data_IF_506032044869
#
_entry.id   IF_506032044869
#
_cell.length_a   1.000
_cell.length_b   1.000
_cell.length_c   1.000
_cell.angle_alpha   90.00
_cell.angle_beta   90.00
_cell.angle_gamma   90.00
#
_symmetry.space_group_name_H-M   'P 1'
#
loop_
_entity.id
_entity.type
_entity.pdbx_description
1 polymer ?
#
# COMPACT_ATOMS: atom_id res chain seq x y z
N UNK A 1 34.31 -5.94 7.15
CA UNK A 1 33.61 -6.58 5.99
C UNK A 1 32.05 -5.66 5.59
N UNK A 2 31.97 -5.33 4.75
CA UNK A 2 30.96 -4.28 4.09
C UNK A 2 29.73 -4.99 4.14
N UNK A 3 28.65 -4.60 5.39
CA UNK A 3 27.12 -4.89 5.64
C UNK A 3 26.50 -4.76 4.46
N UNK A 4 25.98 -5.42 2.94
CA UNK A 4 25.66 -5.63 2.00
C UNK A 4 24.53 -4.72 2.34
N UNK A 5 24.03 -3.30 2.27
CA UNK A 5 23.07 -2.68 2.61
C UNK A 5 21.39 -2.83 1.73
N UNK A 6 22.08 -3.28 0.39
CA UNK A 6 20.92 -3.95 -0.77
C UNK A 6 20.29 -5.33 -0.45
N UNK A 7 20.10 -5.78 0.84
CA UNK A 7 19.15 -6.69 1.05
C UNK A 7 18.02 -5.82 1.14
N UNK A 8 17.01 -6.08 0.87
CA UNK A 8 15.82 -5.92 1.05
C UNK A 8 15.09 -4.43 0.13
N UNK A 9 15.91 -4.32 -1.07
CA UNK A 9 15.31 -3.12 -2.08
C UNK A 9 14.89 -3.99 -3.77
N UNK A 10 13.86 -3.57 -4.01
CA UNK A 10 12.91 -3.42 -4.97
C UNK A 10 14.21 -3.48 -6.64
N UNK A 11 14.49 -4.17 -7.23
CA UNK A 11 15.45 -4.14 -8.62
C UNK A 11 14.65 -4.14 -9.89
N UNK A 12 13.90 -4.92 -9.79
CA UNK A 12 12.89 -5.03 -11.18
C UNK A 12 11.61 -4.83 -10.51
N UNK A 13 10.86 -3.92 -11.32
CA UNK A 13 9.55 -3.33 -10.92
C UNK A 13 8.32 -4.91 -11.88
N UNK A 14 8.82 -5.21 -12.49
CA UNK A 14 8.62 -5.89 -13.41
C UNK A 14 8.23 -7.46 -13.70
N UNK A 15 9.41 -7.90 -12.79
CA UNK A 15 9.53 -9.40 -12.34
C UNK A 15 8.68 -9.18 -11.09
N UNK A 16 8.61 -8.16 -10.15
CA UNK A 16 8.37 -8.01 -8.92
C UNK A 16 6.73 -7.94 -9.15
N UNK A 17 6.20 -7.95 -10.09
CA UNK A 17 4.33 -7.32 -10.62
C UNK A 17 4.25 -8.61 -10.67
N UNK A 18 4.94 -9.62 -11.47
CA UNK A 18 4.95 -11.53 -11.85
C UNK A 18 4.44 -12.22 -10.58
N UNK A 19 5.43 -11.74 -9.28
CA UNK A 19 5.46 -12.40 -8.13
C UNK A 19 4.77 -11.98 -7.09
N UNK A 20 3.81 -11.17 -7.64
CA UNK A 20 2.74 -10.72 -6.77
C UNK A 20 1.14 -11.22 -7.40
N UNK A 21 1.47 -11.83 -8.74
CA UNK A 21 0.58 -12.69 -9.02
C UNK A 21 -0.21 -13.69 -8.31
N UNK A 22 0.49 -14.87 -7.22
CA UNK A 22 0.22 -15.69 -7.06
C UNK A 22 -0.74 -15.16 -5.40
N UNK A 23 0.12 -13.84 -5.16
CA UNK A 23 -0.79 -13.59 -3.85
C UNK A 23 -1.84 -12.59 -3.87
N UNK A 24 -2.11 -12.14 -4.58
CA UNK A 24 -3.04 -11.13 -5.46
C UNK A 24 -4.11 -12.00 -5.79
N UNK A 25 -3.77 -13.08 -6.48
CA UNK A 25 -5.20 -14.04 -7.34
C UNK A 25 -5.63 -15.31 -6.04
N UNK A 26 -4.57 -15.03 -5.15
CA UNK A 26 -4.45 -16.69 -4.40
C UNK A 26 -5.56 -16.17 -2.98
N UNK A 27 -5.88 -17.11 -2.55
CA UNK A 27 -6.41 -17.23 -0.85
C UNK A 27 -5.63 -18.95 -0.29
N UNK A 28 -5.97 -18.84 0.84
CA UNK A 28 -5.49 -19.57 1.60
C UNK A 28 -6.14 -20.91 1.51
N UNK A 29 -5.73 -21.97 2.41
CA UNK A 29 -6.75 -22.98 2.19
C UNK A 29 -8.14 -23.02 2.69
N UNK A 30 -8.53 -21.68 3.00
CA UNK A 30 -9.80 -21.73 4.25
C UNK A 30 -10.48 -20.58 3.18
N UNK A 31 -10.22 -20.22 1.70
CA UNK A 31 -11.32 -19.36 0.86
C UNK A 31 -10.61 -17.63 1.23
N UNK A 32 -9.70 -17.49 2.12
CA UNK A 32 -8.87 -16.68 2.39
C UNK A 32 -7.72 -15.40 1.80
N UNK A 33 -8.93 -14.60 1.10
CA UNK A 33 -7.34 -13.72 0.06
C UNK A 33 -6.15 -13.34 0.86
N UNK A 34 -5.05 -13.37 0.36
CA UNK A 34 -3.77 -13.02 1.08
C UNK A 34 -3.66 -11.31 1.29
N UNK A 35 -4.48 -11.12 0.49
CA UNK A 35 -4.29 -9.38 0.80
C UNK A 35 -5.75 -9.10 1.99
N UNK A 36 -6.93 -9.84 2.28
CA UNK A 36 -7.69 -9.31 2.78
C UNK A 36 -7.47 -10.10 4.81
N UNK A 37 -7.34 -11.24 4.17
CA UNK A 37 -6.54 -12.05 5.26
C UNK A 37 -5.12 -12.19 5.44
N UNK A 38 -4.13 -10.79 5.88
CA UNK A 38 -3.24 -11.22 6.46
C UNK A 38 -2.88 -12.33 7.43
N UNK A 39 -4.00 -13.17 7.52
CA UNK A 39 -3.91 -13.79 9.07
C UNK A 39 -3.24 -15.06 8.88
N UNK A 40 -2.39 -14.93 10.05
CA UNK A 40 -2.13 -16.09 10.60
C UNK A 40 -2.28 -15.35 12.47
N UNK A 41 -3.07 -15.01 13.22
CA UNK A 41 -3.72 -14.84 15.08
C UNK A 41 -2.20 -14.00 15.81
N UNK A 42 -1.29 -13.75 14.82
CA UNK A 42 -0.25 -13.61 15.05
C UNK A 42 1.05 -12.15 14.85
N UNK A 43 0.04 -11.51 13.90
CA UNK A 43 0.64 -10.56 13.56
C UNK A 43 2.40 -10.77 12.41
N UNK A 44 2.25 -11.69 12.10
CA UNK A 44 3.86 -12.11 11.59
C UNK A 44 3.86 -11.56 10.59
N UNK A 45 5.44 -11.15 10.07
CA UNK A 45 5.42 -10.59 8.82
C UNK A 45 5.73 -11.90 7.76
N UNK A 46 5.49 -12.28 6.36
CA UNK A 46 5.91 -13.08 5.51
C UNK A 46 7.30 -12.56 4.88
N UNK A 47 7.99 -13.92 5.06
CA UNK A 47 9.10 -13.17 3.95
C UNK A 47 8.67 -14.08 3.02
N UNK A 48 8.87 -12.95 2.05
CA UNK A 48 8.90 -13.22 0.67
C UNK A 48 10.41 -12.80 -0.37
N UNK A 49 10.09 -14.13 -1.15
CA UNK A 49 11.60 -14.27 -1.89
C UNK A 49 10.92 -13.88 -3.03
N UNK A 50 11.48 -12.61 -4.13
CA UNK A 50 11.39 -12.27 -5.25
C UNK A 50 12.54 -13.03 -6.06
N UNK A 51 12.15 -13.36 -7.33
CA UNK A 51 13.01 -14.31 -8.22
C UNK A 51 13.94 -13.04 -9.07
N UNK A 52 14.11 -11.93 -8.58
CA UNK A 52 15.08 -10.85 -8.97
C UNK A 52 16.12 -10.83 -7.95
N UNK A 53 16.27 -12.16 -6.95
CA UNK A 53 16.78 -11.99 -5.98
C UNK A 53 16.71 -11.42 -4.75
N UNK A 54 15.55 -10.92 -4.39
CA UNK A 54 15.46 -9.68 -3.14
C UNK A 54 14.63 -11.03 -2.46
N UNK A 55 14.39 -10.55 -1.07
CA UNK A 55 13.77 -10.93 0.23
C UNK A 55 13.13 -9.56 0.72
N UNK A 56 11.68 -9.75 1.04
CA UNK A 56 11.64 -9.15 2.05
C UNK A 56 10.35 -9.47 3.08
N UNK A 57 10.85 -8.69 4.66
CA UNK A 57 9.70 -9.49 5.76
C UNK A 57 8.55 -7.87 5.56
N UNK A 58 8.00 -7.71 5.15
CA UNK A 58 6.32 -7.31 5.00
C UNK A 58 5.62 -7.70 4.79
N UNK A 59 3.74 -7.37 5.38
CA UNK A 59 2.89 -8.17 5.43
C UNK A 59 2.85 -7.77 3.35
N UNK A 60 2.06 -9.07 3.10
CA UNK A 60 1.58 -9.13 1.51
C UNK A 60 1.24 -7.63 1.21
N UNK A 61 -0.08 -7.25 1.75
CA UNK A 61 -0.77 -6.11 1.48
C UNK A 61 0.32 -4.80 2.17
N UNK A 62 1.18 -4.73 2.55
CA UNK A 62 2.49 -3.97 2.79
C UNK A 62 3.03 -3.67 1.79
N UNK A 63 3.62 -5.11 1.29
CA UNK A 63 4.50 -4.71 -0.19
C UNK A 63 3.53 -3.95 -1.39
N UNK A 64 2.53 -4.82 -1.56
CA UNK A 64 1.21 -4.68 -2.61
C UNK A 64 1.05 -3.01 -2.43
N UNK A 65 0.77 -2.54 -1.27
CA UNK A 65 0.37 -1.30 -1.36
C UNK A 65 1.93 0.04 -2.10
N UNK A 66 2.54 -0.86 -1.47
CA UNK A 66 3.74 -0.21 -1.50
C UNK A 66 4.34 -0.16 -3.78
N UNK A 67 4.40 -1.34 -3.80
CA UNK A 67 4.45 -1.94 -4.93
C UNK A 67 3.28 -0.10 -6.06
N UNK A 68 2.69 -0.50 -6.04
CA UNK A 68 1.17 0.45 -6.24
C UNK A 68 1.18 2.03 -5.86
N UNK A 69 1.96 2.52 -4.50
CA UNK A 69 2.37 3.61 -4.47
C UNK A 69 3.22 4.05 -5.44
N UNK A 70 4.49 2.76 -5.55
CA UNK A 70 5.77 3.00 -5.86
C UNK A 70 5.53 3.31 -8.21
N UNK A 71 4.38 3.05 -8.38
CA UNK A 71 3.99 3.13 -9.75
C UNK A 71 3.41 4.14 -9.97
N UNK A 72 2.70 4.79 -9.29
CA UNK A 72 2.51 6.26 -9.60
C UNK A 72 3.40 7.46 -8.90
N UNK A 73 4.04 7.27 -8.21
CA UNK A 73 4.90 8.17 -7.96
C UNK A 73 6.21 7.79 -9.06
N UNK A 74 6.29 7.13 -9.84
CA UNK A 74 7.26 6.67 -10.83
C UNK A 74 6.55 7.27 -11.99
N UNK A 75 5.16 7.70 -12.06
CA UNK A 75 4.80 8.47 -13.21
C UNK A 75 4.35 9.81 -12.61
N UNK A 76 4.76 10.02 -11.60
CA UNK A 76 4.14 11.27 -11.31
C UNK A 76 5.84 12.73 -11.45
N UNK A 77 6.63 11.75 -10.77
CA UNK A 77 7.88 11.97 -10.81
C UNK A 77 8.86 11.78 -12.24
N UNK A 78 8.44 11.17 -12.64
CA UNK A 78 9.23 10.42 -13.92
C UNK A 78 10.56 10.27 -13.72
N UNK A 79 10.49 9.15 -11.97
CA UNK A 79 11.89 9.12 -11.34
C UNK A 79 11.78 7.65 -10.88
N UNK A 80 13.21 6.66 -10.71
CA UNK A 80 13.13 5.60 -10.66
C UNK A 80 12.75 5.55 -8.87
N UNK A 81 12.05 5.28 -8.46
CA UNK A 81 11.46 5.08 -7.17
C UNK A 81 11.01 3.62 -6.84
N UNK A 82 11.46 3.21 -5.85
CA UNK A 82 10.77 1.82 -5.45
C UNK A 82 10.93 1.77 -4.06
N UNK A 83 10.49 0.55 -3.47
CA UNK A 83 10.15 0.42 -1.93
C UNK A 83 11.29 -0.34 -1.32
N UNK A 84 11.37 -0.35 0.01
CA UNK A 84 12.53 -1.33 0.32
C UNK A 84 11.71 -1.14 2.51
N UNK A 85 12.80 -2.73 2.65
CA UNK A 85 12.77 -2.61 4.48
C UNK A 85 13.16 -1.57 4.99
N UNK A 86 12.53 -0.83 6.29
CA UNK A 86 13.49 -0.46 7.24
C UNK A 86 14.55 -1.06 7.88
N UNK A 87 15.19 -0.07 8.28
CA UNK A 87 16.44 -1.11 9.14
C UNK A 87 16.15 -1.44 10.40
N UNK A 88 15.52 -0.94 11.03
CA UNK A 88 14.56 -1.60 12.54
C UNK A 88 13.22 -1.49 12.21
N UNK A 89 12.56 -2.61 12.68
CA UNK A 89 10.79 -2.88 12.17
C UNK A 89 10.06 -2.03 13.08
N UNK A 90 10.82 -1.21 14.16
CA UNK A 90 10.49 -0.07 15.24
C UNK A 90 10.15 1.41 14.30
N UNK A 91 10.80 1.38 13.36
CA UNK A 91 11.23 2.72 12.47
C UNK A 91 9.50 2.48 12.03
N UNK A 92 8.92 1.77 11.08
CA UNK A 92 8.30 2.15 10.21
C UNK A 92 7.18 0.83 9.57
N UNK A 93 6.20 0.75 8.96
CA UNK A 93 5.95 -1.05 8.33
C UNK A 93 6.50 -0.92 6.61
N UNK A 94 7.12 -0.17 6.37
CA UNK A 94 7.42 0.28 4.82
C UNK A 94 8.50 1.62 4.91
N UNK A 95 9.68 2.03 4.03
CA UNK A 95 10.36 2.90 3.11
C UNK A 95 10.15 2.86 1.57
N UNK A 96 9.86 4.05 1.15
CA UNK A 96 9.77 4.54 0.04
C UNK A 96 11.02 5.17 -0.21
N UNK A 97 11.54 4.77 -1.36
CA UNK A 97 12.99 5.34 -1.65
C UNK A 97 13.33 5.60 -3.21
N UNK A 98 13.91 7.36 -3.10
CA UNK A 98 14.17 7.05 -4.47
C UNK A 98 15.25 7.28 -5.14
N UNK A 99 15.79 5.93 -6.00
CA UNK A 99 17.45 6.35 -6.30
C UNK A 99 18.34 7.11 -6.92
N UNK A 100 17.17 7.73 -7.79
CA UNK A 100 18.26 9.04 -8.48
C UNK A 100 18.02 10.12 -7.47
N UNK A 101 17.63 10.46 -6.46
CA UNK A 101 17.89 11.34 -5.78
C UNK A 101 18.41 11.00 -3.92
N UNK A 102 18.31 10.01 -3.56
CA UNK A 102 18.65 9.31 -2.72
C UNK A 102 18.00 9.44 -1.40
N UNK A 103 16.47 10.64 -1.76
CA UNK A 103 15.59 10.71 -0.67
C UNK A 103 15.05 9.35 0.05
N UNK A 104 14.15 9.47 1.00
CA UNK A 104 13.55 8.07 1.60
C UNK A 104 12.52 9.17 2.55
N UNK A 105 11.13 8.47 2.84
CA UNK A 105 10.19 8.81 3.20
C UNK A 105 9.74 7.17 3.92
N UNK A 106 9.49 7.67 5.45
CA UNK A 106 8.81 6.26 6.09
C UNK A 106 6.52 5.88 5.66
N UNK A 107 6.71 4.61 5.60
CA UNK A 107 5.64 4.69 5.43
C UNK A 107 4.68 3.54 6.51
N UNK A 108 3.81 3.90 7.15
CA UNK A 108 2.85 3.30 8.34
C UNK A 108 1.50 2.52 7.06
N UNK A 109 1.53 1.45 7.80
CA UNK A 109 0.22 0.56 6.44
C UNK A 109 -1.04 0.22 7.76
N UNK A 110 -2.62 0.83 7.00
CA UNK A 110 -3.35 0.08 7.86
C UNK A 110 -4.02 0.02 6.79
N UNK A 111 -5.10 -0.83 7.09
CA UNK A 111 -6.08 -1.43 6.04
C UNK A 111 -7.72 -1.31 6.97
N UNK A 112 -8.17 -1.16 5.44
CA UNK A 112 -9.74 -0.80 5.54
C UNK A 112 -10.52 -1.36 5.09
N UNK A 113 -10.61 -2.79 5.07
CA UNK A 113 -10.79 -3.91 4.43
C UNK A 113 -12.24 -4.49 5.09
N UNK A 114 -12.72 -5.02 4.56
CA UNK A 114 -14.10 -6.07 4.74
C UNK A 114 -13.78 -7.35 5.41
N UNK A 115 -13.90 -7.36 6.72
CA UNK A 115 -13.93 -7.95 7.52
C UNK A 115 -15.01 -9.53 7.65
N UNK A 116 -15.25 -10.57 6.83
CA UNK A 116 -16.37 -10.87 7.28
C UNK A 116 -16.99 -11.56 8.36
N UNK A 117 -15.92 -12.04 9.25
CA UNK A 117 -16.15 -12.41 10.74
C UNK A 117 -16.18 -11.50 11.75
N UNK A 118 -16.09 -9.97 11.01
CA UNK A 118 -15.70 -9.21 12.66
C UNK A 118 -17.19 -8.65 12.63
N UNK A 119 -17.49 -7.87 13.58
CA UNK A 119 -18.55 -6.86 14.01
C UNK A 119 -18.81 -5.63 12.71
N UNK A 120 -20.46 -5.83 12.28
CA UNK A 120 -20.55 -4.69 11.48
C UNK A 120 -19.42 -3.56 11.13
N UNK A 121 -18.89 -3.26 10.46
CA UNK A 121 -17.67 -2.22 10.28
C UNK A 121 -18.58 -1.14 9.32
N UNK A 122 -18.05 0.06 9.56
CA UNK A 122 -18.79 1.14 8.88
C UNK A 122 -18.58 1.03 7.48
N UNK A 123 -19.01 1.28 6.36
CA UNK A 123 -19.23 1.14 4.77
C UNK A 123 -18.65 2.09 4.28
N UNK A 124 -18.07 2.30 3.00
CA UNK A 124 -17.59 3.47 1.94
C UNK A 124 -16.46 4.41 2.90
N UNK A 125 -16.36 5.53 3.25
CA UNK A 125 -15.55 6.54 3.67
C UNK A 125 -15.82 6.34 4.87
N UNK A 126 -16.73 6.50 5.35
CA UNK A 126 -16.28 5.72 6.96
C UNK A 126 -15.53 4.47 7.61
N UNK A 127 -15.13 3.66 6.93
CA UNK A 127 -14.06 2.46 6.63
C UNK A 127 -12.67 3.53 6.62
N UNK A 128 -12.59 4.18 5.94
CA UNK A 128 -11.43 4.46 5.87
C UNK A 128 -11.20 5.46 6.72
N UNK A 129 -12.01 6.58 7.25
CA UNK A 129 -11.90 7.45 8.54
C UNK A 129 -11.91 6.53 9.18
N UNK A 130 -12.35 5.51 9.76
CA UNK A 130 -12.12 4.99 10.76
C UNK A 130 -10.35 4.39 11.07
N UNK A 131 -10.25 3.78 9.81
CA UNK A 131 -8.69 3.32 9.69
C UNK A 131 -7.92 4.30 10.06
N UNK A 132 -8.13 5.28 9.54
CA UNK A 132 -6.94 6.49 9.31
C UNK A 132 -6.66 7.00 10.62
N UNK A 133 -7.99 7.34 11.26
CA UNK A 133 -7.80 7.63 12.93
C UNK A 133 -7.62 6.48 14.05
N UNK A 134 -7.98 5.54 13.90
CA UNK A 134 -7.47 4.33 14.45
C UNK A 134 -5.61 4.85 14.30
N UNK A 135 -4.68 4.95 13.82
CA UNK A 135 -3.45 5.43 13.36
C UNK A 135 -3.42 6.88 14.04
N UNK A 136 -3.94 7.56 13.55
CA UNK A 136 -4.08 9.13 14.40
C UNK A 136 -3.32 8.86 16.18
N UNK A 137 -4.91 8.41 16.39
CA UNK A 137 -4.70 8.26 17.84
C UNK A 137 -3.24 7.24 18.59
N UNK A 138 -3.18 7.04 18.07
CA UNK A 138 -1.30 6.61 18.54
C UNK A 138 -0.02 7.38 18.75
N UNK A 139 -0.66 9.08 18.37
CA UNK A 139 -0.19 9.86 18.60
C UNK A 139 1.07 10.86 17.60
N UNK A 140 1.58 11.88 18.24
CA UNK A 140 2.54 12.42 17.02
C UNK A 140 3.73 12.03 17.11
N UNK A 141 4.03 11.40 18.21
CA UNK A 141 5.53 10.72 18.33
C UNK A 141 5.70 9.40 17.85
N UNK A 142 4.45 8.63 17.46
CA UNK A 142 4.40 7.61 16.11
C UNK A 142 4.44 7.94 15.12
N UNK A 143 4.13 8.93 14.51
CA UNK A 143 3.61 9.49 13.08
C UNK A 143 4.64 9.95 12.90
N UNK A 144 5.38 11.15 13.55
CA UNK A 144 6.71 11.92 13.18
C UNK A 144 7.44 11.61 12.00
N UNK A 145 7.36 12.49 10.76
CA UNK A 145 8.42 12.05 9.56
C UNK A 145 7.77 10.50 8.81
N UNK A 146 6.62 10.27 9.24
CA UNK A 146 5.97 8.93 8.73
C UNK A 146 4.68 9.44 7.28
N UNK A 147 4.60 8.83 6.43
CA UNK A 147 3.10 9.11 5.79
C UNK A 147 2.62 7.35 6.44
N UNK A 148 0.93 8.30 5.95
CA UNK A 148 0.25 6.83 6.12
C UNK A 148 -0.26 6.24 4.90
N UNK A 149 -0.20 4.71 4.98
CA UNK A 149 -0.94 3.98 3.56
C UNK A 149 -1.97 3.25 4.00
N UNK A 150 -3.27 3.90 3.56
CA UNK A 150 -4.66 3.07 3.41
C UNK A 150 -4.92 2.10 2.64
N UNK A 151 -4.69 0.61 3.01
CA UNK A 151 -5.55 -0.66 1.89
C UNK A 151 -6.52 -0.89 2.30
N UNK A 152 -7.04 -0.49 1.15
CA UNK A 152 -9.13 -0.76 0.96
C UNK A 152 -9.21 -1.89 -0.35
N UNK A 153 -10.27 -2.50 0.66
CA UNK A 153 -11.04 -3.51 -0.29
C UNK A 153 -12.39 -3.81 0.32
N UNK A 154 -12.75 -3.74 -0.43
CA UNK A 154 -14.84 -4.29 -0.34
C UNK A 154 -15.02 -3.24 0.26
N UNK A 155 -14.57 -1.91 0.77
CA UNK A 155 -16.09 -0.69 1.26
C UNK A 155 -16.62 0.02 0.48
N UNK A 156 -17.20 -0.45 -0.78
CA UNK A 156 -18.36 0.09 -1.86
C UNK A 156 -17.59 1.44 -2.56
N UNK A 157 -18.68 2.31 -2.83
CA UNK A 157 -18.24 3.53 -3.90
C UNK A 157 -17.88 4.78 -2.31
N UNK A 158 -16.85 5.05 -3.04
CA UNK A 158 -16.14 6.29 -1.89
C UNK A 158 -15.23 7.47 -3.27
N UNK A 159 -15.57 8.51 -2.50
CA UNK A 159 -15.04 9.64 -3.31
C UNK A 159 -13.70 10.30 -2.23
N UNK A 160 -12.39 10.20 -3.08
CA UNK A 160 -11.34 10.91 -1.98
C UNK A 160 -11.23 11.95 -1.64
N UNK A 161 -12.12 12.95 -2.49
CA UNK A 161 -12.45 14.46 -2.08
C UNK A 161 -13.24 14.83 -0.65
N UNK A 162 -13.92 13.95 -0.26
CA UNK A 162 -14.76 13.77 0.74
C UNK A 162 -13.73 13.23 1.59
N UNK A 163 -13.34 12.18 1.75
CA UNK A 163 -12.39 11.77 2.79
C UNK A 163 -11.28 13.00 2.99
N UNK A 164 -10.68 13.44 2.00
CA UNK A 164 -9.29 14.36 2.26
C UNK A 164 -10.18 15.50 3.16
N UNK A 165 -11.28 15.96 2.91
CA UNK A 165 -12.01 16.95 3.93
C UNK A 165 -11.81 17.24 4.88
N UNK A 166 -12.37 15.98 5.27
CA UNK A 166 -12.50 15.37 7.10
C UNK A 166 -11.45 14.76 7.41
N UNK A 167 -10.50 14.51 7.04
CA UNK A 167 -9.26 14.65 7.44
C UNK A 167 -8.60 15.42 8.54
N UNK A 168 -8.64 15.93 9.46
CA UNK A 168 -7.56 16.81 10.14
C UNK A 168 -6.47 17.35 9.93
N UNK A 169 -6.71 18.77 9.58
CA UNK A 169 -5.63 19.21 8.88
C UNK A 169 -4.26 19.11 9.41
N UNK A 170 -4.14 19.74 10.91
CA UNK A 170 -3.51 18.80 11.90
C UNK A 170 -2.94 17.60 12.06
N UNK A 171 -3.60 16.29 11.60
CA UNK A 171 -3.25 15.26 11.86
C UNK A 171 -1.64 15.10 11.73
N UNK A 172 -0.70 14.50 12.48
CA UNK A 172 0.66 14.40 12.52
C UNK A 172 1.18 13.45 11.86
N UNK A 173 0.90 12.83 10.22
CA UNK A 173 1.32 12.02 9.25
C UNK A 173 1.87 13.18 8.27
N UNK A 174 3.15 13.15 7.58
CA UNK A 174 3.51 14.19 6.59
C UNK A 174 2.61 13.49 5.24
N UNK A 175 1.90 12.72 5.05
CA UNK A 175 0.79 12.24 3.99
C UNK A 175 0.40 11.35 4.41
N UNK A 176 -0.88 11.16 3.87
CA UNK A 176 -1.88 10.22 3.92
C UNK A 176 -2.56 9.76 2.61
N UNK A 177 -1.99 8.71 2.27
CA UNK A 177 -1.83 7.91 0.98
C UNK A 177 -3.18 6.63 0.81
N UNK A 178 -4.50 6.82 -0.11
CA UNK A 178 -4.69 5.25 0.06
C UNK A 178 -4.67 4.86 -1.07
N UNK A 179 -4.70 3.62 -0.86
CA UNK A 179 -4.44 2.50 -2.58
C UNK A 179 -5.88 1.58 -2.38
N UNK A 180 -6.86 1.87 -2.74
CA UNK A 180 -7.88 0.80 -3.23
C UNK A 180 -8.15 0.11 -4.85
N UNK A 181 -8.34 -1.25 -4.19
CA UNK A 181 -9.23 -2.81 -5.16
C UNK A 181 -9.88 -1.45 -6.05
N UNK A 182 -10.52 -1.35 -7.05
CA UNK A 182 -11.55 -0.92 -7.80
C UNK A 182 -12.31 -2.32 -8.24
N UNK A 183 -11.29 -3.35 -9.48
CA UNK A 183 -12.59 -4.31 -10.01
C UNK A 183 -10.96 -5.37 -9.91
N UNK A 184 -11.24 -6.44 -9.61
CA UNK A 184 -10.39 -7.93 -9.99
C UNK A 184 -11.01 -8.90 -10.75
N UNK A 185 -10.97 -9.34 -11.43
CA UNK A 185 -11.08 -10.94 -12.16
C UNK A 185 -10.15 -11.44 -13.08
N UNK A 186 -10.62 -12.17 -13.69
CA UNK A 186 -10.41 -13.29 -15.36
C UNK A 186 -9.89 -11.88 -16.29
N UNK A 187 -10.13 -10.54 -16.31
CA UNK A 187 -9.33 -9.53 -17.45
C UNK A 187 -8.18 -8.79 -16.80
N UNK A 188 -7.79 -9.08 -15.53
CA UNK A 188 -6.88 -8.12 -14.66
C UNK A 188 -7.55 -7.37 -13.48
N UNK A 189 -6.81 -6.83 -13.02
CA UNK A 189 -6.98 -6.04 -11.58
C UNK A 189 -6.94 -4.35 -12.39
N UNK A 190 -7.46 -3.59 -11.46
CA UNK A 190 -7.32 -2.04 -11.21
C UNK A 190 -7.42 -1.43 -9.62
N UNK A 191 -6.67 -0.50 -9.68
CA UNK A 191 -6.68 -0.03 -7.94
C UNK A 191 -6.70 1.25 -8.49
N UNK A 192 -7.56 2.23 -7.31
CA UNK A 192 -6.88 3.62 -7.30
C UNK A 192 -5.88 4.03 -6.45
N UNK A 193 -5.19 4.82 -6.70
CA UNK A 193 -4.02 5.18 -5.88
C UNK A 193 -4.25 6.87 -5.24
N UNK A 194 -4.33 7.41 -4.57
CA UNK A 194 -4.34 8.96 -3.87
C UNK A 194 -3.97 9.16 -2.67
N UNK A 195 -3.47 10.26 -3.01
CA UNK A 195 -3.17 11.43 -1.75
C UNK A 195 -3.77 11.98 -1.24
N UNK A 196 -4.71 11.90 -0.17
CA UNK A 196 -5.19 13.03 0.95
C UNK A 196 -5.40 14.22 1.02
N UNK A 197 -6.17 15.14 0.14
CA UNK A 197 -5.43 16.66 0.58
C UNK A 197 -7.06 17.69 0.63
N UNK A 198 -7.25 18.29 1.86
CA UNK A 198 -8.36 19.41 2.01
C UNK A 198 -9.03 20.05 0.66
N UNK A 199 -7.80 20.06 -0.52
CA UNK A 199 -8.54 20.76 -1.22
C UNK A 199 -8.85 19.87 -2.72
N UNK A 200 -8.00 19.38 -2.86
CA UNK A 200 -8.04 18.64 -4.71
C UNK A 200 -7.07 17.11 -3.81
N UNK A 201 -7.75 16.11 -3.96
CA UNK A 201 -6.86 14.64 -3.83
C UNK A 201 -7.30 14.05 -5.49
N UNK A 202 -5.79 14.62 -5.81
CA UNK A 202 -5.85 13.62 -7.06
C UNK A 202 -5.43 11.98 -7.06
N UNK A 203 -6.04 11.35 -7.85
CA UNK A 203 -6.47 10.34 -8.11
C UNK A 203 -6.12 9.35 -9.16
N UNK A 204 -5.06 8.40 -9.25
CA UNK A 204 -4.21 7.37 -9.80
C UNK A 204 -5.61 6.31 -10.71
N UNK A 205 -5.26 5.98 -11.50
CA UNK A 205 -5.56 4.21 -11.40
C UNK A 205 -4.55 3.14 -11.89
N UNK A 206 -4.24 2.45 -11.56
CA UNK A 206 -3.11 1.66 -12.22
C UNK A 206 -4.07 0.14 -12.77
N UNK A 207 -4.04 0.10 -13.86
CA UNK A 207 -4.49 -1.15 -14.38
C UNK A 207 -3.65 -2.16 -14.62
N UNK A 208 -3.58 -3.54 -14.18
CA UNK A 208 -2.55 -4.76 -14.35
C UNK A 208 -3.49 -5.58 -15.18
N UNK A 209 -2.90 -6.13 -16.28
CA UNK A 209 -3.08 -7.23 -16.89
C UNK A 209 -3.53 -8.52 -16.28
N UNK A 210 -4.29 -9.22 -16.88
CA UNK A 210 -4.17 -10.74 -16.02
C UNK A 210 -3.53 -11.76 -15.75
N UNK A 211 -2.45 -11.46 -16.70
CA UNK A 211 -0.69 -12.52 -16.72
C UNK A 211 -0.06 -11.76 -15.35
N UNK A 212 -0.05 -10.73 -15.46
CA UNK A 212 0.45 -9.79 -13.94
C UNK A 212 1.97 -9.09 -14.39
N UNK A 213 2.03 -9.42 -16.33
CA UNK A 213 3.35 -9.49 -16.86
C UNK A 213 3.23 -7.64 -17.47
N UNK A 214 2.36 -6.87 -17.42
CA UNK A 214 2.32 -5.48 -17.53
C UNK A 214 1.24 -4.34 -16.68
N UNK A 215 1.27 -3.48 -16.82
CA UNK A 215 0.15 -2.39 -16.28
C UNK A 215 0.45 -0.88 -16.58
N UNK A 216 -0.59 -0.34 -16.32
CA UNK A 216 -0.79 0.92 -17.18
C UNK A 216 -1.17 1.87 -15.97
N UNK A 217 -0.57 3.09 -15.78
CA UNK A 217 -1.28 4.40 -15.14
C UNK A 217 -2.19 5.01 -15.74
N UNK A 218 -3.29 5.88 -15.22
CA UNK A 218 -3.96 6.62 -15.69
C UNK A 218 -4.47 7.67 -14.84
N UNK A 219 -4.47 8.78 -15.31
CA UNK A 219 -4.77 10.00 -13.81
C UNK A 219 -6.55 10.02 -14.15
N UNK A 220 -7.26 10.01 -13.12
CA UNK A 220 -8.77 10.13 -13.66
C UNK A 220 -8.72 11.40 -12.81
N UNK A 221 -8.30 12.19 -12.08
CA UNK A 221 -8.58 13.84 -11.72
C UNK A 221 -7.79 14.22 -10.87
#
# INVERSE_FOLDING_TARGET
MKINDQRYQVNNFQILLKDFEPIVKGGDLKGRHWLINGNNLKKKPDIMSVDDGSTFNMRYREAWANWLLCVVLRKIYNQDITFQEPKHKSEADGVIFNKNTNKKFFVEHVSAMDYPYIKKLPAGEDRILCAINKKIKKGSQYAKGKSLVVFVDGTGIWYPNKVGRIIPANQPFEAIFCVALIEGGETGYSYSVTEFSKFHSLMFRVNINSDFTDFEVVQLQ
#
